data_IF_367550777507
#
_entry.id   IF_367550777507
#
_cell.length_a   1.000
_cell.length_b   1.000
_cell.length_c   1.000
_cell.angle_alpha   90.00
_cell.angle_beta   90.00
_cell.angle_gamma   90.00
#
_symmetry.space_group_name_H-M   'P 1'
#
loop_
_entity.id
_entity.type
_entity.pdbx_description
1 polymer ?
#
# COMPACT_ATOMS: atom_id res chain seq x y z
N UNK A 1 2.42 -25.03 33.18
CA UNK A 1 2.53 -24.48 32.00
C UNK A 1 1.86 -22.98 32.17
N UNK A 2 2.87 -21.80 32.13
CA UNK A 2 2.81 -20.57 31.73
C UNK A 2 2.30 -20.18 31.22
N UNK A 3 1.03 -19.68 30.99
CA UNK A 3 0.12 -18.78 30.61
C UNK A 3 0.45 -16.89 29.85
N UNK A 4 1.85 -16.83 30.36
CA UNK A 4 2.49 -15.24 30.97
C UNK A 4 3.42 -15.55 29.47
N UNK A 5 2.75 -14.04 28.81
CA UNK A 5 3.52 -14.24 27.52
C UNK A 5 5.21 -14.18 27.38
N UNK A 6 5.90 -13.72 28.35
CA UNK A 6 7.19 -13.46 28.49
C UNK A 6 8.06 -14.62 29.16
N UNK A 7 7.23 -15.62 29.35
CA UNK A 7 7.73 -17.09 30.05
C UNK A 7 7.57 -17.84 28.27
N UNK A 8 7.23 -17.91 27.27
CA UNK A 8 6.50 -18.85 26.36
C UNK A 8 7.59 -18.96 25.54
N UNK A 9 8.55 -19.98 25.63
CA UNK A 9 9.14 -19.83 24.53
C UNK A 9 8.60 -20.69 23.12
N UNK A 10 8.97 -20.53 22.33
CA UNK A 10 8.43 -21.20 20.64
C UNK A 10 9.94 -21.96 20.08
N UNK A 11 9.39 -23.25 19.50
CA UNK A 11 10.75 -23.65 18.71
C UNK A 11 10.41 -24.37 18.07
N UNK A 12 10.37 -24.11 16.45
CA UNK A 12 9.52 -24.83 15.49
C UNK A 12 11.19 -25.44 14.60
N UNK A 13 9.95 -26.96 15.00
CA UNK A 13 11.05 -28.36 15.01
C UNK A 13 10.97 -28.68 13.32
N UNK A 14 10.27 -28.14 12.89
CA UNK A 14 9.83 -28.14 10.70
C UNK A 14 11.40 -28.19 10.78
N UNK A 15 11.64 -28.84 9.52
CA UNK A 15 12.75 -28.44 8.43
C UNK A 15 12.91 -27.56 7.66
N UNK A 16 11.76 -27.14 7.33
CA UNK A 16 11.65 -25.95 6.16
C UNK A 16 11.23 -24.57 7.23
N UNK A 17 11.01 -24.77 8.63
CA UNK A 17 10.91 -23.82 9.24
C UNK A 17 9.86 -22.90 8.82
N UNK A 18 8.75 -23.02 7.88
CA UNK A 18 7.33 -22.98 7.57
C UNK A 18 6.52 -22.30 8.81
N UNK A 19 6.75 -22.47 10.20
CA UNK A 19 5.98 -21.95 11.20
C UNK A 19 6.30 -21.05 11.58
N UNK A 20 7.71 -20.31 11.90
CA UNK A 20 8.24 -19.24 12.11
C UNK A 20 8.80 -18.38 10.95
N UNK A 21 8.90 -16.69 11.64
CA UNK A 21 9.12 -15.77 10.72
C UNK A 21 10.58 -16.10 9.72
N UNK A 22 11.37 -15.73 9.03
CA UNK A 22 12.15 -15.71 8.25
C UNK A 22 13.56 -14.81 9.40
N UNK A 23 14.57 -15.11 9.09
CA UNK A 23 15.33 -14.38 10.02
C UNK A 23 15.55 -12.99 9.57
N UNK A 24 15.52 -12.14 8.09
CA UNK A 24 15.04 -10.63 7.92
C UNK A 24 13.97 -10.50 8.62
N UNK A 25 12.75 -10.75 9.04
CA UNK A 25 11.56 -10.78 9.50
C UNK A 25 11.38 -10.58 10.92
N UNK A 26 12.45 -11.42 11.64
CA UNK A 26 13.06 -11.40 13.14
C UNK A 26 13.79 -10.33 13.23
N UNK A 27 14.58 -10.06 12.16
CA UNK A 27 15.39 -8.50 12.51
C UNK A 27 14.73 -7.55 12.74
N UNK A 28 13.87 -7.53 11.62
CA UNK A 28 12.86 -6.56 11.78
C UNK A 28 11.95 -6.08 12.88
N UNK A 29 11.61 -7.12 13.21
CA UNK A 29 10.31 -7.23 14.41
C UNK A 29 11.20 -6.73 15.31
N UNK A 30 12.49 -7.61 15.87
CA UNK A 30 13.34 -7.01 17.19
C UNK A 30 13.31 -5.65 17.29
N UNK A 31 13.81 -5.02 16.04
CA UNK A 31 13.96 -3.39 16.09
C UNK A 31 12.47 -2.71 16.16
N UNK A 32 11.52 -3.06 16.36
CA UNK A 32 10.82 -2.68 16.30
C UNK A 32 9.88 -2.71 17.79
N UNK A 33 10.53 -1.82 18.49
CA UNK A 33 10.80 -1.30 19.80
C UNK A 33 8.85 -0.82 20.28
N UNK A 34 8.63 -0.74 21.59
CA UNK A 34 7.28 -0.06 22.19
C UNK A 34 5.55 -1.41 21.75
N UNK A 35 5.00 -1.00 22.21
CA UNK A 35 3.46 -1.70 21.83
C UNK A 35 3.20 -1.55 20.24
N UNK A 36 2.12 -2.26 19.50
CA UNK A 36 1.89 -1.85 18.34
C UNK A 36 0.50 -2.53 18.09
N UNK A 37 -0.10 -2.06 17.57
CA UNK A 37 -1.61 -2.22 17.29
C UNK A 37 -2.16 -2.28 15.99
N UNK A 38 -2.66 -3.30 15.19
CA UNK A 38 -3.34 -3.94 13.81
C UNK A 38 -4.58 -3.24 14.30
N UNK A 39 -5.05 -2.51 13.66
CA UNK A 39 -6.43 -2.10 13.58
C UNK A 39 -7.13 -2.34 11.95
N UNK A 40 -8.14 -3.30 11.90
CA UNK A 40 -9.14 -3.90 10.88
C UNK A 40 -10.03 -3.10 10.59
N UNK A 41 -10.28 -1.82 9.61
CA UNK A 41 -11.17 -1.25 9.12
C UNK A 41 -11.86 -2.31 7.90
N UNK A 42 -13.56 -2.31 8.20
CA UNK A 42 -14.39 -3.50 7.86
C UNK A 42 -15.36 -2.90 7.74
N UNK A 43 -15.52 -2.24 6.38
CA UNK A 43 -16.77 -1.42 5.56
C UNK A 43 -17.88 -2.76 5.26
N UNK A 44 -19.11 -2.66 6.30
CA UNK A 44 -19.98 -3.22 5.98
C UNK A 44 -21.05 -3.50 4.32
N UNK A 45 -20.56 -2.26 3.88
CA UNK A 45 -21.12 -2.76 2.36
C UNK A 45 -19.95 -3.32 1.43
N UNK A 46 -18.93 -3.78 1.61
CA UNK A 46 -17.87 -3.99 1.24
C UNK A 46 -17.65 -5.83 1.01
N UNK A 47 -17.78 -6.40 -0.22
CA UNK A 47 -17.64 -8.11 -0.10
C UNK A 47 -16.43 -8.59 0.45
N UNK A 48 -15.20 -8.00 0.93
CA UNK A 48 -14.46 -8.44 2.20
C UNK A 48 -15.04 -8.31 3.35
N UNK A 49 -15.96 -7.68 3.62
CA UNK A 49 -16.79 -7.96 5.34
C UNK A 49 -16.70 -9.39 5.92
N UNK A 50 -16.54 -9.52 5.37
CA UNK A 50 -16.52 -11.57 5.40
C UNK A 50 -15.16 -12.06 6.41
N UNK A 51 -14.32 -11.31 5.56
CA UNK A 51 -13.06 -11.57 6.05
C UNK A 51 -12.76 -12.18 7.47
N UNK A 52 -13.14 -10.95 7.56
CA UNK A 52 -12.63 -10.37 9.07
C UNK A 52 -14.29 -9.48 10.00
N UNK A 53 -15.27 -10.90 9.42
CA UNK A 53 -16.42 -10.63 10.79
C UNK A 53 -16.48 -10.96 11.46
N UNK A 54 -17.50 -10.84 12.72
CA UNK A 54 -16.92 -10.75 14.17
C UNK A 54 -16.63 -12.68 14.47
N UNK A 55 -17.24 -13.23 13.29
CA UNK A 55 -16.84 -15.06 13.27
C UNK A 55 -15.54 -15.38 12.77
N UNK A 56 -15.42 -14.28 11.96
CA UNK A 56 -14.00 -15.03 11.44
C UNK A 56 -12.86 -14.35 12.22
N UNK A 57 -12.75 -12.93 12.91
CA UNK A 57 -11.97 -12.97 13.65
C UNK A 57 -10.68 -13.20 14.34
N UNK A 58 -11.11 -15.02 14.57
CA UNK A 58 -10.24 -15.87 15.18
C UNK A 58 -9.25 -16.24 14.14
N UNK A 59 -9.72 -16.35 13.32
CA UNK A 59 -8.70 -16.75 12.12
C UNK A 59 -8.37 -15.77 11.44
N UNK A 60 -8.89 -14.57 11.44
CA UNK A 60 -7.95 -13.60 10.68
C UNK A 60 -6.52 -13.19 11.77
N UNK A 61 -6.67 -13.25 12.71
CA UNK A 61 -5.93 -13.46 13.91
C UNK A 61 -5.02 -14.27 13.66
N UNK A 62 -5.31 -15.17 13.80
CA UNK A 62 -4.48 -16.60 13.52
C UNK A 62 -3.49 -16.54 12.51
N UNK A 63 -3.71 -15.48 11.43
CA UNK A 63 -2.60 -15.17 10.33
C UNK A 63 -1.71 -14.13 10.65
N UNK A 64 -1.80 -13.69 11.69
CA UNK A 64 -0.79 -13.00 12.40
C UNK A 64 0.00 -13.59 13.98
N UNK A 65 -0.43 -15.24 13.72
CA UNK A 65 0.22 -15.76 14.83
C UNK A 65 1.79 -15.67 14.61
N UNK A 66 2.79 -15.80 13.65
CA UNK A 66 4.05 -15.79 13.54
C UNK A 66 4.57 -14.33 14.42
N UNK A 67 4.26 -13.32 14.06
CA UNK A 67 4.29 -11.74 14.55
C UNK A 67 4.11 -11.75 15.94
N UNK A 68 2.87 -12.25 16.00
CA UNK A 68 2.17 -12.24 17.58
C UNK A 68 2.94 -13.02 18.66
N UNK A 69 3.67 -13.96 18.28
CA UNK A 69 5.04 -15.24 19.04
C UNK A 69 5.80 -13.91 19.20
N UNK A 70 6.67 -13.59 18.13
CA UNK A 70 7.69 -12.83 18.41
C UNK A 70 7.58 -11.14 19.22
N UNK A 71 6.11 -10.95 19.19
CA UNK A 71 5.56 -9.65 19.95
C UNK A 71 4.54 -9.67 20.45
N UNK A 72 4.00 -10.21 21.67
CA UNK A 72 2.88 -10.84 22.51
C UNK A 72 2.56 -9.77 22.47
N UNK A 73 3.05 -8.35 22.98
CA UNK A 73 2.29 -7.14 22.84
C UNK A 73 1.37 -6.59 21.98
N UNK A 74 1.59 -7.02 20.71
CA UNK A 74 0.46 -6.69 19.78
C UNK A 74 -0.74 -6.88 19.85
N UNK A 75 -1.30 -5.66 20.12
CA UNK A 75 -2.93 -5.61 19.75
C UNK A 75 -3.70 -5.83 18.61
N UNK A 76 -4.96 -6.33 18.69
CA UNK A 76 -5.37 -6.52 17.42
C UNK A 76 -6.65 -6.09 17.25
N UNK A 77 -6.84 -5.24 16.77
CA UNK A 77 -8.67 -4.23 16.95
C UNK A 77 -9.58 -4.30 15.62
N UNK A 78 -10.78 -4.14 15.70
CA UNK A 78 -11.63 -4.14 14.24
C UNK A 78 -12.47 -2.90 14.38
N UNK A 79 -12.87 -2.33 13.77
CA UNK A 79 -13.31 -1.32 13.05
C UNK A 79 -14.03 -1.78 11.95
N UNK A 80 -15.49 -1.75 12.66
CA UNK A 80 -16.57 -1.70 11.44
C UNK A 80 -17.16 -0.38 10.71
N UNK A 81 -17.38 -0.10 9.75
CA UNK A 81 -17.76 1.03 9.13
C UNK A 81 -19.06 1.16 7.84
N UNK A 82 -19.40 2.52 7.82
CA UNK A 82 -20.26 2.19 6.37
C UNK A 82 -19.72 3.53 5.70
N UNK A 83 -19.53 3.87 4.43
CA UNK A 83 -19.36 4.91 3.81
C UNK A 83 -20.38 4.93 2.68
N UNK A 84 -20.79 6.27 1.93
CA UNK A 84 -21.26 6.59 0.80
C UNK A 84 -20.67 5.71 -0.27
N UNK A 85 -21.74 5.01 -0.56
CA UNK A 85 -20.79 4.29 -2.18
C UNK A 85 -21.43 5.03 -3.20
N UNK A 86 -20.18 4.87 -4.38
CA UNK A 86 -20.43 5.37 -5.23
C UNK A 86 -21.05 5.16 -6.51
N UNK A 87 -22.17 3.89 -6.41
CA UNK A 87 -22.63 3.66 -7.15
C UNK A 87 -24.19 3.94 -6.68
N UNK A 88 -25.41 4.08 -7.57
CA UNK A 88 -26.84 4.08 -6.63
C UNK A 88 -27.49 2.39 -7.04
N UNK A 89 -26.86 1.51 -6.83
CA UNK A 89 -27.47 -0.35 -6.83
C UNK A 89 -27.98 0.23 -5.12
N UNK A 90 -27.38 0.18 -4.17
CA UNK A 90 -27.40 0.32 -2.83
C UNK A 90 -28.81 0.76 -2.61
N UNK A 91 -28.81 2.11 -2.51
CA UNK A 91 -30.38 2.92 -3.01
C UNK A 91 -31.38 2.25 -3.52
N UNK A 92 -31.26 1.98 -5.05
CA UNK A 92 -32.32 0.97 -5.89
C UNK A 92 -33.10 -0.04 -5.01
N UNK A 93 -32.30 -1.25 -4.27
CA UNK A 93 -32.21 -1.59 -3.16
C UNK A 93 -33.47 -1.39 -1.93
N UNK A 94 -32.92 0.16 -1.50
CA UNK A 94 -33.83 0.58 0.07
C UNK A 94 -34.14 1.92 -0.22
N UNK A 95 -35.22 1.85 -0.91
CA UNK A 95 -35.82 3.30 -1.47
C UNK A 95 -36.21 3.76 -0.32
N UNK A 96 -35.84 5.50 -0.33
CA UNK A 96 -36.47 6.30 1.01
C UNK A 96 -35.89 5.95 2.34
N UNK A 97 -34.44 5.43 2.17
CA UNK A 97 -33.84 5.31 3.60
C UNK A 97 -32.54 5.96 3.10
N UNK A 98 -31.67 6.66 3.78
CA UNK A 98 -30.66 7.64 4.20
C UNK A 98 -29.52 6.29 4.07
N UNK A 99 -28.50 6.55 4.27
CA UNK A 99 -27.00 5.46 4.07
C UNK A 99 -26.79 5.05 5.49
N UNK A 100 -27.59 6.00 6.74
CA UNK A 100 -26.90 5.32 7.86
C UNK A 100 -27.89 3.97 8.09
N UNK A 101 -29.41 4.53 8.04
CA UNK A 101 -30.65 3.31 7.89
C UNK A 101 -30.36 2.46 7.13
N UNK A 102 -29.97 2.01 5.62
CA UNK A 102 -29.37 1.50 4.96
C UNK A 102 -28.40 0.49 5.56
N UNK A 103 -27.14 0.77 5.91
CA UNK A 103 -25.97 0.26 6.65
C UNK A 103 -26.32 -0.42 8.16
N UNK A 104 -27.60 0.35 8.97
CA UNK A 104 -28.00 -0.69 10.09
C UNK A 104 -28.57 -2.17 9.13
N UNK A 105 -29.89 -1.78 8.33
CA UNK A 105 -30.49 -2.92 7.88
C UNK A 105 -29.43 -3.81 7.21
N UNK A 106 -28.51 -4.01 5.97
CA UNK A 106 -27.02 -4.33 6.01
C UNK A 106 -26.64 -5.00 6.95
N UNK A 107 -26.54 -4.46 8.39
CA UNK A 107 -25.63 -5.05 9.05
C UNK A 107 -26.80 -6.08 9.73
N UNK A 108 -27.89 -5.70 10.08
CA UNK A 108 -28.82 -7.02 10.78
C UNK A 108 -29.00 -8.27 9.53
N UNK A 109 -28.96 -7.93 8.44
CA UNK A 109 -28.93 -8.91 7.76
C UNK A 109 -27.81 -9.94 7.64
N UNK A 110 -26.65 -9.17 7.73
CA UNK A 110 -24.80 -10.19 8.22
C UNK A 110 -25.00 -10.38 9.81
N UNK A 111 -26.12 -10.41 10.48
CA UNK A 111 -26.03 -10.97 11.86
C UNK A 111 -24.76 -9.49 12.41
N UNK A 112 -24.77 -8.67 12.35
CA UNK A 112 -23.90 -7.85 13.22
C UNK A 112 -24.97 -6.55 13.61
N UNK A 113 -23.95 -6.52 15.11
CA UNK A 113 -24.59 -5.11 15.78
C UNK A 113 -24.38 -4.22 15.06
N UNK A 114 -25.85 -3.12 14.61
CA UNK A 114 -25.68 -1.85 13.43
C UNK A 114 -25.32 -0.60 14.79
N UNK A 115 -25.09 -0.95 16.67
CA UNK A 115 -24.49 0.58 16.97
C UNK A 115 -23.06 0.27 17.38
N UNK A 116 -22.46 -0.92 16.85
CA UNK A 116 -20.94 -0.90 16.55
C UNK A 116 -20.80 -0.95 14.94
N UNK A 117 -21.33 -0.23 14.39
CA UNK A 117 -21.08 0.88 12.96
C UNK A 117 -20.34 2.26 13.41
N UNK A 118 -19.35 2.32 12.79
CA UNK A 118 -19.18 4.24 12.47
C UNK A 118 -18.89 4.64 11.26
N UNK A 119 -19.65 5.78 11.07
CA UNK A 119 -19.57 6.23 9.64
C UNK A 119 -18.23 6.75 9.23
N UNK A 120 -17.82 6.98 7.81
CA UNK A 120 -16.49 7.20 7.83
C UNK A 120 -16.55 8.36 7.86
N UNK A 121 -17.14 9.24 7.70
CA UNK A 121 -16.69 10.74 8.20
C UNK A 121 -16.35 10.73 9.66
N UNK A 122 -16.93 9.69 10.63
CA UNK A 122 -16.31 10.02 12.15
C UNK A 122 -15.36 9.12 12.48
N UNK A 123 -14.58 8.46 11.47
CA UNK A 123 -13.21 7.95 11.35
C UNK A 123 -11.72 8.91 10.26
N UNK A 124 -12.56 9.77 9.54
CA UNK A 124 -11.84 11.19 9.10
C UNK A 124 -10.65 11.57 9.96
N UNK A 125 -10.49 11.28 11.00
CA UNK A 125 -9.34 12.32 11.76
C UNK A 125 -8.09 10.92 12.43
N UNK A 126 -8.90 10.30 11.95
CA UNK A 126 -7.94 8.87 12.86
C UNK A 126 -7.17 8.30 11.22
N UNK A 127 -7.93 8.05 10.41
CA UNK A 127 -7.52 7.37 9.19
C UNK A 127 -8.29 8.50 7.80
N UNK A 128 -7.83 8.39 6.57
CA UNK A 128 -8.49 8.63 5.87
C UNK A 128 -8.71 7.55 4.76
N UNK A 129 -9.85 7.01 4.87
CA UNK A 129 -10.18 5.97 3.66
C UNK A 129 -10.32 5.95 2.75
N UNK A 130 -10.72 7.24 2.43
CA UNK A 130 -11.14 7.36 0.53
C UNK A 130 -9.73 7.36 0.03
N UNK A 131 -8.36 7.06 0.67
CA UNK A 131 -7.53 6.85 -0.07
C UNK A 131 -7.27 5.09 -0.41
N UNK A 132 -8.45 4.75 0.50
CA UNK A 132 -8.31 3.45 0.40
C UNK A 132 -9.28 2.73 0.08
N UNK A 133 -9.84 3.85 -0.97
CA UNK A 133 -11.40 3.58 -2.01
C UNK A 133 -12.56 3.13 -0.78
N UNK A 134 -12.51 3.27 0.42
CA UNK A 134 -13.42 2.97 1.44
C UNK A 134 -13.34 1.14 1.44
N UNK A 135 -12.34 0.41 0.84
CA UNK A 135 -12.29 -0.54 1.53
C UNK A 135 -11.71 -1.74 2.48
N UNK A 136 -11.75 -2.78 2.54
CA UNK A 136 -10.41 -3.36 3.83
C UNK A 136 -9.50 -3.09 3.35
N UNK A 137 -8.84 -2.60 4.73
CA UNK A 137 -7.21 -2.23 5.00
C UNK A 137 -7.08 -2.52 6.80
N UNK A 138 -5.68 -3.08 6.82
CA UNK A 138 -5.09 -2.60 8.02
C UNK A 138 -4.24 -1.73 8.49
N UNK A 139 -4.55 -1.06 9.35
CA UNK A 139 -3.47 -0.04 9.87
C UNK A 139 -2.64 -0.70 11.37
N UNK A 140 -1.30 -0.92 10.33
CA UNK A 140 -0.47 -1.04 11.70
C UNK A 140 0.41 0.20 12.23
N UNK A 141 0.23 0.34 13.51
CA UNK A 141 0.33 1.52 13.91
C UNK A 141 1.83 1.32 15.36
N UNK A 142 1.93 1.79 15.53
CA UNK A 142 3.69 2.11 16.50
C UNK A 142 3.56 3.09 17.84
N UNK A 143 3.32 2.55 19.28
CA UNK A 143 3.05 3.89 20.13
C UNK A 143 3.48 4.97 20.45
N UNK A 144 4.59 5.16 18.91
CA UNK A 144 5.57 6.26 18.69
C UNK A 144 4.65 7.10 17.41
N UNK A 145 3.33 6.70 17.11
CA UNK A 145 2.78 6.88 15.57
C UNK A 145 2.92 6.83 14.41
N UNK A 146 4.14 6.32 13.97
CA UNK A 146 4.57 5.43 13.01
C UNK A 146 2.97 4.65 12.46
N UNK A 147 2.74 4.47 11.43
CA UNK A 147 1.64 3.58 10.72
C UNK A 147 2.00 3.19 9.17
N UNK A 148 1.95 1.90 8.93
CA UNK A 148 2.28 1.11 7.43
C UNK A 148 0.44 0.41 7.60
N UNK A 149 0.15 0.12 6.14
CA UNK A 149 -0.82 -0.39 5.61
C UNK A 149 -0.88 -1.48 4.86
N UNK A 150 -1.99 -2.69 5.49
CA UNK A 150 -2.01 -4.28 4.86
C UNK A 150 -3.44 -3.83 4.11
N UNK A 151 -3.06 -4.79 3.08
CA UNK A 151 -4.84 -4.96 1.94
C UNK A 151 -4.39 -6.06 1.53
N UNK A 152 -5.83 -6.31 1.41
CA UNK A 152 -6.34 -7.43 0.72
C UNK A 152 -5.30 -7.28 -0.80
N UNK A 153 -5.32 -8.66 -1.83
CA UNK A 153 -4.87 -8.42 -3.20
C UNK A 153 -6.20 -9.69 -3.76
N UNK A 154 -5.95 -9.18 -4.89
CA UNK A 154 -6.83 -9.96 -6.16
C UNK A 154 -6.08 -11.05 -6.92
N UNK A 155 -5.16 -11.56 -6.10
CA UNK A 155 -4.91 -12.99 -6.36
C UNK A 155 -4.87 -14.37 -5.23
N UNK A 156 -4.94 -15.58 -5.58
CA UNK A 156 -5.64 -16.87 -4.99
C UNK A 156 -4.90 -16.56 -3.57
N UNK A 157 -3.53 -16.06 -3.11
CA UNK A 157 -3.45 -16.23 -1.75
C UNK A 157 -4.19 -14.97 -0.64
N UNK A 158 -5.22 -14.24 -1.52
CA UNK A 158 -5.56 -12.86 -1.27
C UNK A 158 -5.13 -12.33 0.22
N UNK A 159 -4.45 -12.63 1.09
CA UNK A 159 -4.12 -12.21 2.36
C UNK A 159 -2.91 -11.36 2.13
N UNK A 160 -2.18 -10.75 2.87
CA UNK A 160 -0.64 -10.16 2.53
C UNK A 160 -0.19 -11.13 3.24
N UNK A 161 1.40 -11.82 2.51
CA UNK A 161 2.15 -12.42 2.76
C UNK A 161 3.27 -12.17 4.26
N UNK A 162 3.84 -12.76 4.29
CA UNK A 162 5.54 -12.59 5.35
C UNK A 162 5.61 -11.24 4.85
N UNK A 163 6.04 -11.44 3.12
CA UNK A 163 6.61 -10.12 2.43
C UNK A 163 6.26 -9.15 2.52
N UNK A 164 4.73 -8.61 2.28
CA UNK A 164 3.98 -7.79 2.30
C UNK A 164 3.93 -7.19 4.00
N UNK A 165 4.05 -7.94 4.88
CA UNK A 165 4.16 -7.50 6.33
C UNK A 165 5.11 -6.76 6.88
N UNK A 166 6.58 -7.61 6.32
CA UNK A 166 7.29 -7.73 6.08
C UNK A 166 8.05 -5.80 6.02
N UNK A 167 7.60 -5.49 4.98
CA UNK A 167 7.99 -4.38 4.27
C UNK A 167 7.51 -3.49 4.87
N UNK A 168 5.82 -3.49 5.07
CA UNK A 168 5.09 -2.60 6.09
C UNK A 168 5.99 -2.44 7.39
N UNK A 169 6.03 -3.37 7.99
CA UNK A 169 6.73 -3.04 9.18
C UNK A 169 7.99 -2.78 9.31
N UNK A 170 8.73 -2.83 7.76
CA UNK A 170 10.15 -2.06 7.32
C UNK A 170 9.85 -0.37 8.06
N UNK A 171 8.70 -0.29 6.93
CA UNK A 171 8.77 1.49 6.36
C UNK A 171 8.38 2.13 7.90
N UNK A 172 8.47 1.62 8.99
CA UNK A 172 8.18 2.12 10.15
C UNK A 172 9.42 2.36 11.24
N UNK A 173 10.55 1.68 10.88
CA UNK A 173 11.91 1.56 11.27
C UNK A 173 12.70 2.60 10.22
N UNK A 174 13.20 2.57 9.11
CA UNK A 174 13.63 3.68 8.42
C UNK A 174 12.75 4.19 7.36
N UNK A 175 12.72 4.92 6.87
CA UNK A 175 12.73 6.12 5.66
C UNK A 175 12.18 5.02 4.45
N UNK A 176 11.33 5.17 4.25
CA UNK A 176 10.97 4.34 2.20
C UNK A 176 11.97 4.76 1.80
N UNK A 177 12.32 4.23 0.46
CA UNK A 177 12.90 4.47 -0.72
C UNK A 177 11.61 5.42 -0.92
N UNK A 178 12.14 6.72 -1.79
CA UNK A 178 10.83 7.51 -2.12
C UNK A 178 11.21 7.39 -4.01
N UNK A 179 9.75 6.79 -4.68
CA UNK A 179 10.01 6.90 -5.62
C UNK A 179 9.60 8.49 -6.53
N UNK A 180 9.95 9.32 -7.44
CA UNK A 180 9.76 10.41 -8.27
C UNK A 180 9.24 9.83 -9.64
N UNK A 181 7.55 9.49 -9.73
CA UNK A 181 7.55 9.34 -11.35
C UNK A 181 7.35 10.92 -12.04
N UNK A 182 8.18 10.84 -12.63
CA UNK A 182 7.73 12.40 -13.86
C UNK A 182 7.08 12.29 -14.65
N UNK A 183 6.48 13.57 -14.48
CA UNK A 183 4.67 14.03 -15.43
C UNK A 183 4.78 15.08 -16.10
N UNK A 184 4.09 15.10 -17.10
CA UNK A 184 4.15 16.31 -17.91
C UNK A 184 4.78 16.37 -19.57
N UNK A 185 5.08 15.35 -20.00
CA UNK A 185 5.89 14.16 -21.31
C UNK A 185 4.64 13.99 -21.92
N UNK A 186 3.47 13.35 -21.25
CA UNK A 186 2.63 12.24 -21.64
C UNK A 186 3.32 11.09 -21.19
N UNK A 187 3.70 11.05 -20.37
CA UNK A 187 4.10 9.55 -20.08
C UNK A 187 3.05 8.92 -19.46
N UNK A 188 3.55 7.18 -19.12
CA UNK A 188 2.48 6.59 -18.68
C UNK A 188 2.04 6.72 -17.17
N UNK A 189 0.71 6.82 -17.07
CA UNK A 189 0.14 7.35 -15.92
C UNK A 189 0.54 6.03 -14.40
N UNK A 190 0.50 6.62 -13.30
CA UNK A 190 0.90 5.87 -11.90
C UNK A 190 -0.67 5.61 -11.60
N UNK A 191 -1.60 6.10 -11.85
CA UNK A 191 -2.71 6.40 -10.98
C UNK A 191 -3.94 5.85 -11.72
N UNK A 192 -3.40 6.22 -13.38
CA UNK A 192 -4.92 5.85 -14.58
C UNK A 192 -4.53 3.72 -14.74
N UNK A 193 -5.68 2.77 -14.83
CA UNK A 193 -5.88 1.64 -15.16
C UNK A 193 -6.53 1.57 -16.56
N UNK A 194 -5.95 0.75 -17.54
CA UNK A 194 -5.84 0.61 -18.91
C UNK A 194 -4.72 0.12 -19.68
N UNK A 195 -5.20 0.52 -20.82
CA UNK A 195 -4.01 0.39 -21.85
C UNK A 195 -3.13 1.87 -21.56
N UNK A 196 -1.51 2.24 -21.58
CA UNK A 196 -0.94 3.26 -21.01
C UNK A 196 -0.69 3.45 -20.05
N UNK A 197 -1.07 2.38 -18.97
CA UNK A 197 -0.94 3.32 -17.66
C UNK A 197 0.02 2.24 -16.45
N UNK A 198 0.51 2.91 -15.53
CA UNK A 198 1.42 2.12 -14.75
C UNK A 198 0.33 1.61 -13.42
N UNK A 199 -0.63 2.15 -13.24
CA UNK A 199 -0.97 1.89 -11.92
C UNK A 199 -1.13 0.31 -10.90
N UNK A 200 -1.01 -0.54 -12.18
CA UNK A 200 -0.46 -1.96 -11.47
C UNK A 200 0.80 -1.82 -10.77
N UNK A 201 1.71 -1.28 -11.62
CA UNK A 201 3.17 -1.32 -11.18
C UNK A 201 3.20 -0.69 -9.86
N UNK A 202 2.58 0.60 -10.25
CA UNK A 202 3.14 1.51 -9.16
C UNK A 202 2.36 2.23 -7.82
N UNK A 203 1.08 2.12 -7.91
CA UNK A 203 -0.09 2.75 -7.02
C UNK A 203 -1.53 1.80 -6.58
N UNK A 204 -1.07 0.56 -7.26
CA UNK A 204 -2.52 -0.08 -6.84
C UNK A 204 -2.35 -1.30 -6.23
N UNK A 205 -3.28 -0.63 -4.90
CA UNK A 205 -3.20 -1.07 -3.67
C UNK A 205 -3.88 -2.72 -3.60
N UNK A 206 -4.40 -3.02 -4.43
CA UNK A 206 -4.88 -4.82 -4.98
C UNK A 206 -3.73 -5.68 -5.35
N UNK A 207 -3.03 -4.94 -6.10
CA UNK A 207 -2.15 -5.60 -6.77
C UNK A 207 -0.74 -6.11 -6.00
N UNK A 208 -0.90 -7.22 -5.39
CA UNK A 208 0.55 -7.51 -4.59
C UNK A 208 1.64 -7.19 -4.86
N UNK A 209 1.83 -6.88 -6.31
CA UNK A 209 3.78 -6.77 -6.86
C UNK A 209 3.94 -5.02 -7.07
N UNK A 210 2.98 -4.06 -6.74
CA UNK A 210 2.70 -3.02 -6.90
C UNK A 210 3.52 -2.47 -5.83
N UNK A 211 4.67 -1.16 -6.38
CA UNK A 211 5.57 -0.51 -5.59
C UNK A 211 5.00 0.05 -4.17
N UNK A 212 4.13 0.47 -3.84
CA UNK A 212 3.69 0.63 -2.75
C UNK A 212 3.39 -0.24 -1.82
N UNK A 213 2.84 -1.83 -2.16
CA UNK A 213 2.86 -2.85 -1.00
C UNK A 213 4.01 -3.81 -1.17
N UNK A 214 5.39 -3.09 -1.82
CA UNK A 214 6.55 -3.75 -1.42
C UNK A 214 7.48 -2.68 -0.94
N UNK A 215 6.83 -1.88 0.07
CA UNK A 215 7.86 -1.02 0.77
C UNK A 215 8.19 0.24 0.18
N UNK A 216 7.94 0.43 -1.22
CA UNK A 216 8.38 2.13 -1.23
C UNK A 216 7.08 3.13 -1.22
N UNK A 217 7.66 4.32 -1.42
CA UNK A 217 6.71 5.34 -1.50
C UNK A 217 6.81 5.87 -2.64
N UNK A 218 6.13 6.54 -3.37
CA UNK A 218 5.85 6.73 -4.45
C UNK A 218 4.83 8.59 -4.48
N UNK A 219 5.81 9.37 -5.97
CA UNK A 219 5.26 10.60 -5.85
C UNK A 219 4.98 11.16 -6.68
N UNK A 220 4.25 11.72 -7.63
CA UNK A 220 4.37 12.51 -9.27
C UNK A 220 5.09 13.51 -9.43
N UNK A 221 5.92 13.92 -10.18
CA UNK A 221 6.97 15.39 -10.24
C UNK A 221 7.02 15.23 -11.60
N UNK A 222 5.98 16.58 -11.23
CA UNK A 222 6.05 17.90 -13.12
C UNK A 222 7.33 18.48 -12.38
N UNK A 223 8.37 18.27 -13.80
CA UNK A 223 9.94 19.23 -13.67
C UNK A 223 9.72 20.56 -13.90
N UNK A 224 8.42 20.76 -14.91
CA UNK A 224 8.16 21.78 -15.34
C UNK A 224 7.87 23.42 -14.41
N UNK A 225 7.45 23.01 -13.15
CA UNK A 225 6.98 23.35 -11.76
C UNK A 225 8.09 23.61 -10.62
N UNK A 226 9.26 22.99 -10.93
CA UNK A 226 10.26 22.33 -10.24
C UNK A 226 11.19 23.58 -10.81
N UNK A 227 12.91 23.61 -9.50
CA UNK A 227 13.67 24.26 -10.11
C UNK A 227 14.87 23.20 -9.59
N UNK A 228 14.29 22.19 -8.60
CA UNK A 228 15.42 21.04 -8.02
C UNK A 228 14.36 19.58 -8.18
N UNK A 229 14.69 18.70 -8.27
CA UNK A 229 14.43 17.17 -7.60
C UNK A 229 14.51 17.22 -5.85
N UNK A 230 13.66 16.95 -5.26
CA UNK A 230 13.43 17.11 -3.81
C UNK A 230 14.41 16.19 -3.07
N UNK A 231 15.45 16.42 -2.18
CA UNK A 231 16.41 15.38 -1.65
C UNK A 231 15.99 14.52 -1.45
N UNK A 232 14.72 13.86 -0.63
CA UNK A 232 14.45 13.12 -0.39
C UNK A 232 13.94 11.78 -1.48
N UNK A 233 14.16 12.85 -2.58
CA UNK A 233 13.70 11.30 -3.59
C UNK A 233 15.05 10.53 -4.42
N UNK A 234 15.20 9.18 -4.14
CA UNK A 234 16.03 8.16 -4.07
C UNK A 234 16.30 7.71 -5.65
N UNK A 235 15.05 7.47 -6.47
CA UNK A 235 14.59 6.76 -7.74
C UNK A 235 13.53 7.96 -8.32
N UNK A 236 14.35 8.13 -9.69
CA UNK A 236 12.82 8.50 -10.93
C UNK A 236 12.53 7.28 -11.16
N UNK A 237 11.25 7.88 -11.72
CA UNK A 237 10.72 6.65 -12.86
C UNK A 237 10.33 7.41 -13.77
N UNK A 238 10.81 7.04 -14.79
CA UNK A 238 10.15 7.80 -16.58
C UNK A 238 9.40 6.54 -16.95
N UNK A 239 8.47 6.65 -17.71
CA UNK A 239 7.75 5.87 -18.10
C UNK A 239 7.31 6.28 -19.46
N UNK A 240 7.75 6.18 -20.23
CA UNK A 240 7.71 6.31 -22.12
C UNK A 240 7.30 7.70 -22.37
N UNK A 241 7.87 8.35 -21.98
CA UNK A 241 7.81 9.79 -22.38
C UNK A 241 7.35 10.16 -23.96
N UNK A 242 6.35 11.16 -24.35
CA UNK A 242 5.95 10.83 -25.64
C UNK A 242 6.28 12.56 -26.53
N UNK A 243 6.41 13.26 -25.57
CA UNK A 243 7.19 14.37 -25.96
C UNK A 243 8.48 14.90 -24.96
N UNK A 244 9.49 15.95 -25.37
CA UNK A 244 10.95 16.03 -25.42
C UNK A 244 10.80 16.93 -24.17
N UNK A 245 11.92 16.59 -23.00
CA UNK A 245 11.98 17.41 -21.72
C UNK A 245 12.80 18.83 -22.27
N UNK A 246 12.32 20.23 -21.94
CA UNK A 246 13.22 21.26 -22.42
C UNK A 246 14.46 20.60 -21.55
N UNK A 247 15.79 21.96 -22.26
CA UNK A 247 17.26 22.42 -21.66
C UNK A 247 16.77 22.37 -19.99
N UNK A 248 15.78 23.37 -19.19
CA UNK A 248 15.57 23.42 -17.99
C UNK A 248 15.59 22.01 -17.71
N UNK A 249 14.64 21.16 -17.48
CA UNK A 249 14.06 19.75 -16.88
C UNK A 249 15.48 19.43 -17.29
N UNK A 250 16.45 18.88 -18.18
CA UNK A 250 17.58 18.31 -18.23
C UNK A 250 18.82 18.48 -17.14
N UNK A 251 18.66 19.79 -17.37
CA UNK A 251 19.61 20.38 -16.00
C UNK A 251 18.99 20.11 -14.95
N UNK A 252 18.07 19.95 -14.39
CA UNK A 252 17.33 18.89 -13.07
C UNK A 252 17.85 17.69 -13.17
N UNK A 253 17.31 17.08 -14.31
CA UNK A 253 17.92 15.63 -14.05
C UNK A 253 19.28 15.45 -14.03
N UNK A 254 20.23 16.07 -14.56
CA UNK A 254 21.87 16.53 -14.29
C UNK A 254 22.30 16.19 -13.58
N UNK A 255 21.73 17.39 -12.37
CA UNK A 255 21.76 17.48 -11.04
C UNK A 255 21.36 16.24 -10.45
N UNK A 256 20.62 15.99 -10.53
CA UNK A 256 19.93 14.56 -9.58
C UNK A 256 20.83 13.14 -9.92
N UNK A 257 21.48 13.36 -11.37
CA UNK A 257 22.51 12.03 -11.34
C UNK A 257 23.32 12.08 -10.71
N UNK A 258 24.04 13.41 -10.34
CA UNK A 258 25.80 14.20 -10.42
C UNK A 258 25.21 14.07 -8.86
N UNK A 259 24.55 14.13 -7.68
CA UNK A 259 24.34 13.60 -6.56
C UNK A 259 23.92 12.26 -6.38
N UNK A 260 24.81 11.74 -7.14
CA UNK A 260 23.92 10.03 -6.74
C UNK A 260 22.37 9.30 -6.59
N UNK A 261 21.33 9.97 -7.82
CA UNK A 261 20.37 10.01 -7.82
C UNK A 261 20.08 8.26 -8.79
N UNK A 262 19.34 7.96 -8.66
CA UNK A 262 19.10 6.93 -9.58
C UNK A 262 17.88 6.73 -10.21
N UNK A 263 18.15 6.03 -11.86
CA UNK A 263 16.55 6.15 -12.92
C UNK A 263 16.81 5.04 -12.80
N UNK A 264 15.15 4.51 -13.28
CA UNK A 264 14.27 3.73 -13.77
C UNK A 264 13.73 4.97 -15.09
N UNK A 265 14.32 4.14 -15.91
CA UNK A 265 13.56 4.58 -17.65
C UNK A 265 13.28 3.40 -18.04
N UNK A 266 11.85 3.52 -18.58
CA UNK A 266 10.79 2.37 -19.76
C UNK A 266 11.02 3.09 -21.06
N UNK A 267 11.46 2.65 -21.62
CA UNK A 267 10.95 3.68 -23.18
C UNK A 267 10.28 2.02 -24.34
N UNK A 268 9.87 3.14 -25.11
CA UNK A 268 9.14 2.18 -26.12
C UNK A 268 9.20 2.47 -27.37
N UNK A 269 8.97 1.80 -28.54
CA UNK A 269 9.74 1.16 -29.83
C UNK A 269 8.93 2.66 -30.24
N UNK A 270 10.20 3.58 -31.73
CA UNK A 270 9.52 4.96 -32.66
C UNK A 270 9.42 5.92 -31.25
N UNK A 271 10.19 5.62 -30.15
CA UNK A 271 10.48 6.86 -29.00
C UNK A 271 11.79 7.43 -29.47
N UNK A 272 12.89 7.01 -30.12
CA UNK A 272 14.30 7.48 -30.36
C UNK A 272 14.35 8.83 -30.12
N UNK A 273 13.69 9.81 -30.33
CA UNK A 273 13.99 11.34 -30.72
C UNK A 273 13.38 11.95 -29.18
N UNK A 274 12.73 11.25 -28.35
CA UNK A 274 12.52 11.75 -27.46
C UNK A 274 13.27 10.96 -26.10
N UNK A 275 13.63 9.92 -26.23
CA UNK A 275 14.31 9.12 -25.49
C UNK A 275 15.69 9.53 -25.30
N UNK A 276 16.27 9.58 -26.24
CA UNK A 276 17.58 9.19 -26.72
C UNK A 276 18.56 10.53 -26.10
N UNK A 277 18.36 12.01 -26.11
CA UNK A 277 18.62 12.45 -25.22
C UNK A 277 18.67 12.85 -23.92
N UNK A 278 17.75 11.96 -22.95
CA UNK A 278 18.03 11.25 -21.75
C UNK A 278 19.14 10.25 -22.02
N UNK A 279 18.39 9.07 -22.20
CA UNK A 279 19.62 8.10 -22.37
C UNK A 279 20.74 8.61 -22.43
N UNK A 280 21.62 8.96 -23.69
CA UNK A 280 22.61 9.16 -23.86
C UNK A 280 23.49 9.84 -22.80
N UNK A 281 22.92 10.59 -21.82
CA UNK A 281 23.15 10.78 -19.98
C UNK A 281 23.85 9.55 -19.08
N UNK A 282 23.76 8.80 -19.36
CA UNK A 282 24.03 7.10 -18.77
C UNK A 282 24.38 6.42 -19.86
N UNK A 283 24.93 7.15 -20.81
CA UNK A 283 25.64 6.01 -21.95
C UNK A 283 24.31 4.98 -22.75
N UNK A 284 23.23 5.05 -22.97
CA UNK A 284 22.45 4.21 -23.74
C UNK A 284 21.69 4.86 -24.89
N UNK A 285 21.40 4.59 -25.71
CA UNK A 285 20.32 4.48 -26.97
C UNK A 285 19.46 3.60 -27.04
N UNK A 286 17.97 4.05 -27.46
CA UNK A 286 17.71 3.45 -28.32
C UNK A 286 17.46 3.32 -29.99
N UNK A 287 17.70 2.05 -29.75
CA UNK A 287 18.12 2.03 -32.08
C UNK A 287 16.60 1.85 -32.30
N UNK A 288 16.58 2.20 -33.95
CA UNK A 288 15.21 1.95 -34.39
C UNK A 288 14.56 0.49 -34.31
N UNK A 289 13.21 0.31 -34.09
CA UNK A 289 13.08 -0.80 -34.02
C UNK A 289 13.19 -1.38 -35.33
N UNK A 290 12.77 -2.87 -35.26
CA UNK A 290 12.52 -3.64 -36.20
C UNK A 290 11.46 -3.47 -36.97
#
# INVERSE_FOLDING_TARGET
>A
VSSRPAMMGFYDATRSKQRTLSEESQKVMKQLSGPMTITTYVNIFDKEFDVASPKEQKEDMARFKMYTRFKPEIKMEYVYYYSTPKDSALYRQYPNKNIREIAYEVAKKKNFNPQKLKSAEELKEKIDLAKENYRFVRVVERGSGEQARLRLFDDMEYHPSETEISAALKKMLVTPVKVGAITGHQERSTTKKGDQDYSLFATHGRFRYSMINQGFDLVELNLKDMNDIPSNINILLIAEMRSSMSSKEQEIIDRFLERGGNMMIMGDVGRQEVMNPLLRKVGLKLLPGI
#
